data_IF_062157404345
#
_entry.id   IF_062157404345
#
_cell.length_a   1.000
_cell.length_b   1.000
_cell.length_c   1.000
_cell.angle_alpha   90.00
_cell.angle_beta   90.00
_cell.angle_gamma   90.00
#
_symmetry.space_group_name_H-M   'P 1'
#
loop_
_entity.id
_entity.type
_entity.pdbx_description
1 polymer ?
#
# COMPACT_ATOMS: atom_id res chain seq x y z
N UNK A 1 39.83 -48.87 -37.30
CA UNK A 1 39.58 -49.30 -36.26
C UNK A 1 38.69 -47.79 -34.56
N UNK A 2 38.11 -47.14 -34.56
CA UNK A 2 37.98 -46.43 -33.26
C UNK A 2 38.16 -44.71 -33.66
N UNK A 3 37.06 -43.97 -33.47
CA UNK A 3 35.85 -43.71 -32.76
C UNK A 3 35.64 -42.43 -33.09
N UNK A 4 34.37 -42.33 -33.57
CA UNK A 4 33.43 -41.17 -33.49
C UNK A 4 33.32 -40.69 -32.08
N UNK A 5 33.71 -39.61 -31.27
CA UNK A 5 32.78 -38.48 -30.30
C UNK A 5 32.35 -37.40 -30.33
N UNK A 6 31.46 -37.44 -30.53
CA UNK A 6 30.65 -35.82 -30.90
C UNK A 6 30.58 -35.14 -29.37
N UNK A 7 30.96 -34.20 -29.00
CA UNK A 7 30.42 -33.74 -28.10
C UNK A 7 29.58 -32.41 -28.12
N UNK A 8 28.27 -33.40 -27.80
CA UNK A 8 27.08 -32.24 -27.84
C UNK A 8 26.88 -31.36 -26.29
N UNK A 9 27.47 -30.56 -26.42
CA UNK A 9 27.59 -29.81 -25.03
C UNK A 9 26.23 -28.90 -25.50
N UNK A 10 25.18 -29.24 -23.96
CA UNK A 10 23.85 -29.15 -24.18
C UNK A 10 23.66 -28.05 -23.53
N UNK A 11 23.51 -26.70 -23.74
CA UNK A 11 23.24 -25.56 -23.71
C UNK A 11 21.48 -25.28 -23.61
N UNK A 12 21.52 -25.51 -21.54
CA UNK A 12 20.15 -25.65 -20.91
C UNK A 12 20.15 -23.83 -20.80
N UNK A 13 19.83 -23.52 -21.75
CA UNK A 13 18.69 -21.97 -21.22
C UNK A 13 17.69 -22.44 -20.48
N UNK A 14 17.74 -21.94 -19.32
CA UNK A 14 17.39 -21.74 -18.13
C UNK A 14 16.23 -21.28 -18.74
N UNK A 15 15.59 -20.88 -19.25
CA UNK A 15 13.71 -19.81 -19.30
C UNK A 15 13.30 -19.58 -17.92
N UNK A 16 14.14 -18.86 -17.18
CA UNK A 16 13.50 -18.16 -15.92
C UNK A 16 12.36 -17.63 -16.24
N UNK A 17 11.57 -18.15 -16.23
CA UNK A 17 9.92 -17.66 -16.56
C UNK A 17 10.13 -16.03 -15.81
N UNK A 18 10.31 -14.71 -17.07
CA UNK A 18 9.88 -13.73 -16.83
C UNK A 18 8.86 -13.78 -15.97
N UNK A 19 8.77 -13.74 -14.53
CA UNK A 19 7.78 -13.11 -13.41
C UNK A 19 7.37 -11.73 -14.25
N UNK A 20 6.09 -11.72 -14.07
CA UNK A 20 5.81 -10.99 -15.32
C UNK A 20 5.84 -9.23 -14.27
N UNK A 21 6.38 -8.40 -15.87
CA UNK A 21 6.93 -7.52 -15.22
C UNK A 21 5.75 -6.25 -15.41
N UNK A 22 4.13 -7.21 -14.84
CA UNK A 22 3.01 -6.14 -15.16
C UNK A 22 2.25 -6.56 -13.45
N UNK A 23 1.87 -4.59 -13.44
CA UNK A 23 0.71 -4.98 -12.33
C UNK A 23 -1.08 -4.62 -12.39
N UNK A 24 -1.23 -5.80 -11.48
CA UNK A 24 -2.63 -5.37 -12.04
C UNK A 24 -2.99 -4.64 -10.31
N UNK A 25 -4.07 -3.79 -11.03
CA UNK A 25 -4.87 -2.45 -10.37
C UNK A 25 -6.34 -2.55 -10.72
N UNK A 26 -6.43 -3.02 -9.50
CA UNK A 26 -8.10 -3.53 -9.27
C UNK A 26 -8.69 -2.17 -8.63
N UNK A 27 -9.82 -1.63 -9.21
CA UNK A 27 -10.45 -0.40 -8.74
C UNK A 27 -11.40 0.17 -9.41
N UNK A 28 -12.45 0.86 -8.83
CA UNK A 28 -13.79 1.37 -8.67
C UNK A 28 -13.47 2.81 -8.91
N UNK A 29 -12.34 3.37 -8.70
CA UNK A 29 -12.14 4.71 -9.00
C UNK A 29 -10.85 4.93 -9.88
N UNK A 30 -11.13 4.73 -11.35
CA UNK A 30 -10.40 4.80 -12.29
C UNK A 30 -9.41 6.26 -12.42
N UNK A 31 -9.86 7.11 -12.19
CA UNK A 31 -8.92 8.54 -12.88
C UNK A 31 -7.74 8.37 -11.82
N UNK A 32 -7.45 8.08 -11.00
CA UNK A 32 -6.71 8.35 -9.63
C UNK A 32 -5.34 6.57 -9.61
N UNK A 33 -6.07 5.71 -10.21
CA UNK A 33 -5.45 4.82 -10.77
C UNK A 33 -5.17 4.66 -11.80
N UNK A 34 -5.66 5.46 -13.28
CA UNK A 34 -5.06 5.67 -14.24
C UNK A 34 -3.66 6.82 -14.05
N UNK A 35 -3.65 7.98 -13.19
CA UNK A 35 -2.59 8.70 -13.26
C UNK A 35 -1.41 7.32 -12.63
N UNK A 36 -1.77 6.46 -11.44
CA UNK A 36 -0.78 6.27 -10.87
C UNK A 36 0.00 4.53 -11.84
N UNK A 37 -0.70 4.16 -12.97
CA UNK A 37 -0.39 3.38 -13.80
C UNK A 37 0.37 3.96 -14.55
N UNK A 38 0.13 5.07 -15.43
CA UNK A 38 1.05 6.05 -15.74
C UNK A 38 2.18 6.76 -15.20
N UNK A 39 2.15 6.83 -13.95
CA UNK A 39 3.62 7.07 -13.29
C UNK A 39 4.59 5.65 -13.19
N UNK A 40 3.88 4.55 -12.92
CA UNK A 40 4.88 3.39 -13.11
C UNK A 40 5.08 2.98 -14.05
N UNK A 41 4.66 3.41 -15.23
CA UNK A 41 5.22 3.05 -16.39
C UNK A 41 6.41 3.97 -17.03
N UNK A 42 6.26 5.67 -16.64
CA UNK A 42 6.99 6.71 -16.95
C UNK A 42 8.24 6.13 -15.94
N UNK A 43 8.30 6.18 -14.76
CA UNK A 43 9.08 5.76 -13.71
C UNK A 43 9.79 4.46 -13.73
N UNK A 44 9.38 3.58 -14.05
CA UNK A 44 9.74 2.24 -13.76
C UNK A 44 10.03 1.40 -15.14
N UNK A 45 9.29 1.54 -15.78
CA UNK A 45 8.83 1.28 -17.27
C UNK A 45 8.06 -0.13 -17.24
N UNK A 46 7.11 -0.20 -15.82
CA UNK A 46 6.12 -1.07 -15.41
C UNK A 46 4.64 -0.94 -15.91
N UNK A 47 4.42 -1.96 -16.83
CA UNK A 47 2.80 -1.74 -17.71
C UNK A 47 1.85 -2.11 -16.55
N UNK A 48 0.77 -1.84 -16.65
CA UNK A 48 -0.34 -1.96 -15.64
C UNK A 48 -1.54 -2.71 -16.33
N UNK A 49 -2.51 -3.71 -16.08
CA UNK A 49 -3.46 -3.96 -16.50
C UNK A 49 -4.64 -3.62 -15.18
N UNK A 50 -5.86 -2.21 -15.33
CA UNK A 50 -6.42 -1.86 -14.59
C UNK A 50 -7.74 -2.31 -15.30
N UNK A 51 -8.26 -2.78 -13.98
CA UNK A 51 -9.88 -3.74 -14.08
C UNK A 51 -10.70 -3.07 -13.08
N UNK A 52 -12.24 -3.74 -13.38
CA UNK A 52 -13.03 -3.56 -12.21
C UNK A 52 -12.78 -4.86 -11.34
N UNK A 53 -13.26 -4.91 -10.83
CA UNK A 53 -13.67 -6.50 -9.66
C UNK A 53 -13.65 -7.47 -10.44
N UNK A 54 -14.77 -7.10 -11.23
CA UNK A 54 -15.19 -8.40 -12.03
C UNK A 54 -14.87 -8.95 -13.51
N UNK A 55 -13.75 -8.14 -13.97
CA UNK A 55 -13.26 -8.26 -15.07
C UNK A 55 -11.46 -8.62 -14.69
N UNK A 56 -11.96 -9.23 -13.13
CA UNK A 56 -10.01 -9.51 -12.62
C UNK A 56 -9.87 -10.66 -13.61
N UNK A 57 -8.47 -11.34 -13.41
CA UNK A 57 -8.01 -12.54 -14.51
C UNK A 57 -7.97 -13.31 -13.69
N UNK A 58 -8.10 -14.62 -13.95
CA UNK A 58 -8.46 -16.10 -13.24
C UNK A 58 -6.64 -16.36 -12.95
N UNK A 59 -5.90 -15.58 -13.37
CA UNK A 59 -4.16 -16.08 -13.26
C UNK A 59 -3.87 -14.68 -12.64
N UNK A 60 -3.52 -15.09 -11.27
CA UNK A 60 -3.22 -13.76 -10.88
C UNK A 60 -1.04 -13.81 -10.37
N UNK A 61 -0.89 -15.21 -10.53
CA UNK A 61 0.66 -15.44 -10.47
C UNK A 61 1.70 -14.65 -11.38
N UNK A 62 0.86 -14.19 -12.65
CA UNK A 62 1.76 -13.42 -13.75
C UNK A 62 1.92 -11.96 -13.50
N UNK A 63 1.40 -11.62 -12.16
CA UNK A 63 1.47 -10.47 -11.54
C UNK A 63 2.25 -10.42 -10.49
N UNK A 64 3.60 -9.19 -10.89
CA UNK A 64 4.43 -9.00 -9.57
C UNK A 64 4.00 -8.35 -8.20
N UNK A 65 2.94 -7.55 -8.86
CA UNK A 65 2.00 -7.08 -7.22
C UNK A 65 0.81 -6.93 -7.86
N UNK A 66 -0.09 -6.86 -7.05
CA UNK A 66 -1.44 -6.29 -7.10
C UNK A 66 -1.65 -4.82 -5.85
N UNK A 67 -2.21 -4.20 -6.83
CA UNK A 67 -2.79 -2.79 -6.03
C UNK A 67 -4.33 -2.91 -5.98
N UNK A 68 -4.88 -2.37 -4.96
CA UNK A 68 -6.63 -2.65 -4.78
C UNK A 68 -6.55 -1.35 -4.29
N UNK A 69 -7.79 0.01 -4.86
CA UNK A 69 -8.30 0.80 -4.62
C UNK A 69 -9.62 0.79 -5.20
N UNK A 70 -10.24 -0.07 -4.26
CA UNK A 70 -11.51 0.16 -4.08
C UNK A 70 -12.44 0.47 -2.92
N UNK A 71 -13.23 1.46 -3.44
CA UNK A 71 -13.94 2.53 -2.37
C UNK A 71 -15.55 1.89 -2.25
N UNK A 72 -16.01 0.87 -3.27
CA UNK A 72 -17.18 0.58 -2.87
C UNK A 72 -17.24 -1.12 -1.85
N UNK A 73 -18.06 -2.03 -2.33
CA UNK A 73 -18.18 -3.13 -1.93
C UNK A 73 -16.81 -3.97 -2.16
N UNK A 74 -15.99 -4.73 -1.32
CA UNK A 74 -14.97 -5.87 -2.03
C UNK A 74 -15.47 -7.02 -1.84
N UNK A 75 -16.15 -7.52 -2.84
CA UNK A 75 -16.82 -8.62 -3.62
C UNK A 75 -15.65 -10.17 -3.02
N UNK A 76 -16.71 -11.12 -2.16
CA UNK A 76 -16.22 -12.25 -1.97
C UNK A 76 -14.75 -13.34 -2.88
N UNK A 77 -15.59 -12.77 -4.64
CA UNK A 77 -14.63 -13.49 -4.93
C UNK A 77 -13.17 -12.74 -5.02
N UNK A 78 -12.83 -11.59 -5.58
CA UNK A 78 -11.97 -10.59 -5.36
C UNK A 78 -11.39 -10.52 -4.26
N UNK A 79 -11.99 -10.75 -2.68
CA UNK A 79 -11.45 -10.87 -1.64
C UNK A 79 -10.13 -12.36 -1.02
N UNK A 80 -11.36 -13.02 -1.90
CA UNK A 80 -10.36 -14.43 -1.68
C UNK A 80 -9.08 -14.75 -2.66
N UNK A 81 -9.33 -14.26 -3.61
CA UNK A 81 -8.06 -14.08 -4.57
C UNK A 81 -6.61 -12.89 -4.23
N UNK A 82 -7.37 -12.06 -3.45
CA UNK A 82 -6.42 -11.04 -2.90
C UNK A 82 -5.35 -12.13 -1.93
N UNK A 83 -6.07 -12.61 -0.99
CA UNK A 83 -5.62 -13.11 0.14
C UNK A 83 -5.08 -14.86 -0.55
N UNK A 84 -5.11 -15.45 -1.64
CA UNK A 84 -4.35 -16.55 -2.14
C UNK A 84 -3.38 -15.89 -2.88
N UNK A 85 -3.22 -14.95 -3.54
CA UNK A 85 -2.35 -14.64 -4.02
C UNK A 85 -1.17 -14.24 -3.26
N UNK A 86 -1.57 -13.09 -2.60
CA UNK A 86 -0.19 -12.72 -1.66
C UNK A 86 -0.07 -13.74 -0.50
N UNK A 87 -0.71 -14.82 -0.02
CA UNK A 87 -0.40 -16.17 0.61
C UNK A 87 0.51 -16.77 -0.18
N UNK A 88 0.54 -16.99 -1.60
CA UNK A 88 1.01 -17.68 -2.22
C UNK A 88 2.08 -16.98 -2.74
N UNK A 89 2.75 -15.74 -2.69
CA UNK A 89 4.21 -15.19 -2.61
C UNK A 89 4.35 -13.58 -3.25
N UNK A 90 2.95 -13.42 -3.25
CA UNK A 90 2.53 -12.39 -4.04
C UNK A 90 2.69 -10.92 -3.04
N UNK A 91 2.64 -9.73 -3.83
CA UNK A 91 2.66 -8.79 -3.10
C UNK A 91 1.26 -8.01 -3.20
N UNK A 92 0.65 -7.53 -2.16
CA UNK A 92 -0.24 -6.74 -2.47
C UNK A 92 -0.38 -5.22 -1.67
N UNK A 93 -0.64 -4.07 -2.35
CA UNK A 93 -0.52 -2.85 -2.24
C UNK A 93 -1.75 -2.48 -2.30
N UNK A 94 -2.40 -2.36 -1.15
CA UNK A 94 -3.60 -1.76 -0.40
C UNK A 94 -3.55 -0.67 0.17
N UNK A 95 -4.26 0.09 -0.75
CA UNK A 95 -4.66 1.69 -0.68
C UNK A 95 -5.71 2.32 0.25
N UNK A 96 -5.57 3.46 0.52
CA UNK A 96 -6.74 4.07 1.67
C UNK A 96 -7.96 3.18 2.12
N UNK A 97 -9.06 3.28 0.75
CA UNK A 97 -10.27 2.27 1.01
C UNK A 97 -10.34 0.73 1.42
N UNK A 98 -9.49 0.45 1.23
CA UNK A 98 -9.30 -0.72 1.51
C UNK A 98 -9.09 -1.18 3.08
N UNK A 99 -8.81 -0.20 3.66
CA UNK A 99 -9.38 -0.54 4.94
C UNK A 99 -10.71 1.10 5.67
N UNK A 100 -11.47 0.64 5.26
CA UNK A 100 -12.74 1.19 5.61
C UNK A 100 -13.68 0.77 6.51
N UNK A 101 -14.63 1.71 7.07
CA UNK A 101 -15.65 0.71 8.07
C UNK A 101 -16.69 -0.30 7.39
N UNK A 102 -17.05 0.39 5.99
CA UNK A 102 -17.30 -0.68 5.07
C UNK A 102 -16.86 -2.18 4.58
N UNK A 103 -15.67 -2.01 4.86
CA UNK A 103 -14.65 -3.48 4.29
C UNK A 103 -15.36 -4.38 6.26
N UNK A 104 -15.47 -4.12 7.00
CA UNK A 104 -16.16 -4.98 8.23
C UNK A 104 -16.58 -5.98 7.66
N UNK A 105 -17.68 -5.68 6.66
CA UNK A 105 -18.32 -7.04 6.34
C UNK A 105 -17.83 -8.01 5.91
N UNK A 106 -16.37 -7.84 5.07
CA UNK A 106 -15.52 -9.17 4.42
C UNK A 106 -14.73 -9.84 5.38
N UNK A 107 -15.66 -10.95 5.51
CA UNK A 107 -15.04 -11.70 6.97
C UNK A 107 -13.58 -12.14 6.75
N UNK A 108 -12.89 -12.20 6.15
CA UNK A 108 -11.13 -12.38 5.54
C UNK A 108 -10.59 -11.38 5.78
N UNK A 109 -11.24 -10.09 5.45
CA UNK A 109 -10.23 -9.25 4.90
C UNK A 109 -9.11 -8.82 6.24
N UNK A 110 -10.03 -8.01 7.17
CA UNK A 110 -9.52 -7.15 8.61
C UNK A 110 -8.57 -8.49 9.15
N UNK A 111 -9.06 -9.60 9.32
CA UNK A 111 -7.79 -10.69 10.03
C UNK A 111 -6.76 -11.06 8.83
N UNK A 112 -6.87 -10.89 7.99
CA UNK A 112 -6.01 -10.48 6.98
C UNK A 112 -4.86 -9.59 6.95
N UNK A 113 -5.18 -8.64 6.99
CA UNK A 113 -4.68 -7.45 6.92
C UNK A 113 -4.13 -7.15 8.56
N UNK A 114 -4.74 -8.04 9.27
CA UNK A 114 -3.74 -7.44 10.76
C UNK A 114 -4.81 -6.05 11.39
N UNK A 115 -5.73 -6.17 10.84
CA UNK A 115 -6.60 -4.90 11.58
C UNK A 115 -7.88 -4.81 12.15
N UNK A 116 -8.01 -4.05 13.31
CA UNK A 116 -9.81 -3.97 13.91
C UNK A 116 -9.89 -2.23 13.76
N UNK A 117 -11.02 -1.74 13.19
CA UNK A 117 -11.89 -0.79 13.69
C UNK A 117 -12.74 -0.84 14.90
N UNK A 118 -12.27 -0.66 16.11
CA UNK A 118 -13.26 -0.74 16.72
C UNK A 118 -14.58 0.65 16.62
N UNK A 119 -15.47 -0.09 17.17
CA UNK A 119 -16.77 1.26 17.51
C UNK A 119 -16.35 1.72 18.37
N UNK A 120 -17.13 3.46 18.68
CA UNK A 120 -17.40 3.80 20.13
C UNK A 120 -16.80 5.33 19.23
N UNK A 121 -17.37 5.77 20.59
CA UNK A 121 -16.15 7.19 20.84
C UNK A 121 -14.74 7.57 20.20
N UNK A 122 -14.20 8.84 19.53
CA UNK A 122 -13.03 8.40 19.19
C UNK A 122 -11.66 8.78 19.77
N UNK A 123 -12.01 9.66 21.40
CA UNK A 123 -11.43 10.11 22.40
C UNK A 123 -11.03 9.25 23.05
N UNK A 124 -12.14 7.94 22.71
CA UNK A 124 -11.57 6.39 23.93
C UNK A 124 -11.18 5.15 22.89
N UNK A 125 -10.91 5.59 21.85
CA UNK A 125 -10.09 5.08 21.02
C UNK A 125 -11.01 4.29 19.90
N UNK A 126 -12.19 4.18 19.50
CA UNK A 126 -13.28 4.10 18.48
C UNK A 126 -12.89 4.61 17.36
N UNK A 127 -13.11 4.05 16.22
CA UNK A 127 -13.03 4.52 14.77
C UNK A 127 -13.40 5.86 14.01
N UNK A 128 -12.83 6.44 13.74
CA UNK A 128 -13.27 7.96 13.13
C UNK A 128 -13.06 8.18 11.83
N UNK A 129 -13.77 8.55 10.59
CA UNK A 129 -13.29 9.00 9.41
C UNK A 129 -13.71 10.46 9.30
N UNK A 130 -12.95 11.15 8.96
CA UNK A 130 -13.53 12.92 8.30
C UNK A 130 -12.88 13.17 6.88
N UNK A 131 -13.92 14.01 6.33
CA UNK A 131 -13.50 14.16 4.80
C UNK A 131 -14.47 15.33 5.07
N UNK A 132 -13.58 17.00 3.82
CA UNK A 132 -12.49 16.82 3.82
C UNK A 132 -11.20 17.14 4.71
N UNK A 133 -10.40 16.48 4.56
CA UNK A 133 -8.97 17.17 6.05
C UNK A 133 -7.93 17.40 5.06
N UNK A 134 -6.94 17.71 5.63
CA UNK A 134 -6.10 18.32 5.24
C UNK A 134 -4.98 16.90 6.14
N UNK A 135 -4.41 16.43 5.82
CA UNK A 135 -3.51 15.47 6.32
C UNK A 135 -1.74 16.22 6.14
N UNK A 136 -1.07 15.42 7.26
CA UNK A 136 0.48 15.54 6.88
C UNK A 136 0.93 13.89 6.98
N UNK A 137 1.75 13.51 6.31
CA UNK A 137 2.27 12.51 6.50
C UNK A 137 3.75 12.75 6.83
N UNK A 138 4.59 11.75 7.64
CA UNK A 138 5.75 11.70 7.54
C UNK A 138 6.20 10.32 7.90
N UNK A 139 7.63 10.37 7.29
CA UNK A 139 8.70 9.29 7.57
C UNK A 139 8.80 8.32 8.35
N UNK A 140 8.46 7.08 8.97
CA UNK A 140 8.59 6.81 10.02
C UNK A 140 9.81 5.95 10.42
N UNK A 141 10.01 5.12 8.68
CA UNK A 141 11.52 4.39 8.88
C UNK A 141 12.20 4.97 7.56
N UNK A 142 13.48 5.86 7.75
CA UNK A 142 14.27 6.51 7.49
C UNK A 142 15.29 6.01 6.65
N UNK A 143 15.57 4.53 6.63
CA UNK A 143 16.04 3.76 5.87
C UNK A 143 15.57 2.74 5.51
N UNK A 144 14.48 2.55 5.73
CA UNK A 144 13.20 1.73 4.37
C UNK A 144 13.27 1.95 2.59
N UNK A 145 13.69 1.09 2.34
CA UNK A 145 13.26 1.35 0.37
C UNK A 145 12.30 1.90 0.21
N UNK A 146 11.35 1.58 0.76
CA UNK A 146 10.05 2.35 0.21
C UNK A 146 9.83 3.62 0.51
N UNK A 147 10.34 4.08 1.82
CA UNK A 147 9.93 5.47 2.07
C UNK A 147 11.34 6.11 1.70
N UNK A 148 12.73 5.96 1.25
CA UNK A 148 13.62 6.85 0.62
C UNK A 148 14.44 7.03 -0.39
N UNK A 149 13.50 5.60 -1.18
CA UNK A 149 14.12 5.09 -2.87
C UNK A 149 13.58 6.06 -3.79
N UNK A 150 14.57 6.98 -4.28
CA UNK A 150 13.67 8.48 -5.16
C UNK A 150 12.83 9.25 -4.58
N UNK A 151 12.57 9.21 -3.30
CA UNK A 151 11.50 9.92 -2.58
C UNK A 151 12.45 11.41 -2.13
N UNK A 152 11.49 12.56 -3.15
CA UNK A 152 12.13 14.07 -2.45
C UNK A 152 10.52 14.37 -1.31
N UNK A 153 11.59 14.50 -0.41
CA UNK A 153 10.25 14.81 0.89
C UNK A 153 10.19 16.72 0.71
N UNK A 154 9.20 17.56 0.39
CA UNK A 154 8.92 18.69 0.42
C UNK A 154 9.30 19.47 2.09
N UNK A 155 9.39 18.79 2.96
CA UNK A 155 9.85 19.46 4.48
C UNK A 155 10.48 18.43 4.84
N UNK A 156 10.47 18.84 6.54
CA UNK A 156 10.54 18.12 7.76
C UNK A 156 9.28 18.88 8.61
N UNK A 157 8.63 18.01 9.34
CA UNK A 157 7.74 18.48 9.77
C UNK A 157 7.40 17.52 11.42
N UNK A 158 7.32 18.55 12.59
CA UNK A 158 7.51 18.11 13.81
C UNK A 158 6.47 17.15 14.54
N UNK A 159 7.28 15.85 14.76
CA UNK A 159 6.14 14.42 14.95
C UNK A 159 6.27 14.35 16.22
N UNK A 160 5.08 13.39 16.96
CA UNK A 160 5.96 12.65 18.01
C UNK A 160 4.99 11.48 18.10
N UNK A 161 5.57 10.30 17.72
CA UNK A 161 5.74 8.87 17.83
C UNK A 161 4.18 8.63 18.82
N UNK A 162 3.53 7.89 18.19
CA UNK A 162 2.11 7.16 19.00
C UNK A 162 3.04 6.31 19.89
N UNK A 163 3.11 5.47 19.34
CA UNK A 163 3.25 4.38 20.01
C UNK A 163 4.70 3.92 20.21
N UNK A 164 5.89 4.41 19.88
CA UNK A 164 7.42 4.71 20.56
C UNK A 164 7.20 5.03 21.82
N UNK A 165 6.41 6.10 22.36
CA UNK A 165 6.91 6.98 23.37
C UNK A 165 7.85 7.84 23.44
N UNK A 166 8.84 7.88 21.92
CA UNK A 166 9.61 8.98 21.71
C UNK A 166 9.28 10.50 21.50
N UNK A 167 10.24 11.18 22.44
CA UNK A 167 9.57 12.67 22.13
C UNK A 167 9.83 13.34 21.00
N UNK A 168 9.36 14.42 20.64
CA UNK A 168 9.08 15.10 19.80
C UNK A 168 10.05 15.50 18.68
N UNK A 169 10.59 15.19 17.18
CA UNK A 169 11.46 15.36 16.29
C UNK A 169 10.72 15.88 15.00
N UNK A 170 11.78 16.52 14.08
CA UNK A 170 11.43 16.49 13.01
C UNK A 170 11.78 15.37 12.58
N UNK A 171 10.69 14.89 11.15
CA UNK A 171 10.70 14.35 10.14
C UNK A 171 10.58 14.38 8.55
N UNK A 172 10.74 13.76 7.78
CA UNK A 172 10.77 13.98 6.43
C UNK A 172 9.31 13.87 6.16
N UNK A 173 8.74 14.63 5.76
CA UNK A 173 6.92 14.62 5.24
C UNK A 173 6.49 15.09 4.34
N UNK A 174 5.32 15.71 3.74
CA UNK A 174 4.16 16.41 2.95
C UNK A 174 2.95 16.20 3.48
N UNK A 175 2.47 17.03 2.40
CA UNK A 175 1.12 17.70 3.14
C UNK A 175 0.16 17.36 2.33
N UNK A 176 -1.05 16.65 2.60
CA UNK A 176 -2.29 16.54 1.10
C UNK A 176 -3.52 17.52 2.02
N UNK A 177 -3.54 18.44 0.98
CA UNK A 177 -4.63 19.90 1.48
C UNK A 177 -6.53 19.08 1.87
N UNK A 178 -6.70 18.37 0.94
CA UNK A 178 -7.57 17.76 0.51
C UNK A 178 -8.31 16.12 0.15
N UNK A 179 -8.09 16.06 1.47
CA UNK A 179 -7.38 14.06 1.89
C UNK A 179 -8.93 13.44 2.13
N UNK A 180 -8.60 12.24 3.08
CA UNK A 180 -9.67 12.25 3.72
C UNK A 180 -9.01 11.39 4.99
N UNK A 181 -9.07 11.67 6.55
CA UNK A 181 -8.41 11.18 7.31
C UNK A 181 -9.07 9.79 8.06
N UNK A 182 -8.28 9.09 8.56
CA UNK A 182 -9.26 7.36 9.47
C UNK A 182 -7.86 7.58 10.82
N UNK A 183 -8.83 7.57 12.07
CA UNK A 183 -8.61 8.27 13.16
C UNK A 183 -8.49 6.77 13.63
N UNK A 184 -7.61 5.78 14.48
CA UNK A 184 -7.82 4.66 15.46
C UNK A 184 -7.86 3.47 14.81
N UNK A 185 -7.62 3.43 13.78
CA UNK A 185 -6.65 1.98 12.87
C UNK A 185 -6.22 1.06 14.43
N UNK A 186 -6.66 -0.07 14.46
CA UNK A 186 -6.05 -0.83 15.84
C UNK A 186 -4.81 -1.90 15.02
N UNK A 187 -3.51 -2.06 14.91
CA UNK A 187 -2.83 -2.78 14.34
C UNK A 187 -2.91 -3.85 15.34
N UNK A 188 -3.65 -5.34 14.82
CA UNK A 188 -3.98 -6.87 15.69
C UNK A 188 -2.63 -7.52 15.93
N UNK A 189 -1.59 -7.46 14.79
CA UNK A 189 -0.46 -8.37 14.85
C UNK A 189 0.96 -7.23 14.61
N UNK A 190 1.97 -7.61 14.71
CA UNK A 190 3.28 -6.80 14.41
C UNK A 190 3.61 -6.56 12.76
N UNK A 191 4.22 -5.16 12.44
CA UNK A 191 4.88 -4.82 11.31
C UNK A 191 5.39 -3.76 11.12
N UNK A 192 5.99 -3.69 10.42
CA UNK A 192 7.08 -2.62 9.72
C UNK A 192 6.46 -1.07 10.11
N UNK A 193 6.45 -0.23 10.31
CA UNK A 193 5.88 1.03 10.42
C UNK A 193 6.39 1.97 9.27
N UNK A 194 6.09 2.50 8.20
CA UNK A 194 6.44 3.18 7.18
C UNK A 194 6.56 4.70 7.26
N UNK A 195 4.85 4.94 7.62
CA UNK A 195 4.87 6.59 7.49
C UNK A 195 3.57 6.79 9.03
N UNK A 196 4.03 7.79 9.35
CA UNK A 196 2.85 8.58 10.34
C UNK A 196 1.85 9.58 9.82
N UNK A 197 0.58 9.74 10.33
CA UNK A 197 -0.13 10.85 10.08
C UNK A 197 -0.49 11.65 11.36
N UNK A 198 -0.27 13.14 10.67
CA UNK A 198 -0.95 14.12 11.61
C UNK A 198 -1.89 14.75 11.17
N UNK A 199 -2.83 14.81 12.08
CA UNK A 199 -4.08 15.85 11.61
C UNK A 199 -4.66 16.95 12.45
N UNK A 200 -4.92 18.30 12.19
CA UNK A 200 -5.65 18.34 13.18
C UNK A 200 -7.30 18.98 12.98
N UNK A 201 -8.25 18.13 13.69
CA UNK A 201 -9.82 18.76 13.97
C UNK A 201 -9.53 20.47 13.63
N UNK A 202 -10.34 20.73 12.22
CA UNK A 202 -10.81 21.85 12.29
C UNK A 202 -11.75 22.75 13.51
N UNK A 203 -12.88 21.38 13.83
CA UNK A 203 -13.57 21.88 14.42
C UNK A 203 -13.40 22.22 16.34
N UNK A 204 -12.66 21.41 16.83
CA UNK A 204 -11.64 21.35 18.29
C UNK A 204 -10.36 21.74 18.27
N UNK A 205 -9.52 21.97 17.36
CA UNK A 205 -8.21 21.92 17.21
C UNK A 205 -7.39 21.28 17.83
N UNK A 206 -7.76 19.73 17.99
CA UNK A 206 -6.91 19.03 18.53
C UNK A 206 -5.93 18.03 16.92
N UNK A 207 -4.98 18.12 17.61
CA UNK A 207 -3.88 17.23 17.00
C UNK A 207 -3.95 15.90 17.39
N UNK A 208 -4.16 15.10 16.45
CA UNK A 208 -3.97 13.40 16.05
C UNK A 208 -2.89 13.43 15.69
N UNK A 209 -1.92 12.37 16.38
CA UNK A 209 -0.87 11.84 15.57
C UNK A 209 -0.70 10.44 15.87
N UNK A 210 -0.76 9.58 14.44
CA UNK A 210 -0.52 7.87 14.92
C UNK A 210 0.15 7.66 13.85
N UNK A 211 0.72 6.71 14.19
CA UNK A 211 2.29 5.71 13.84
C UNK A 211 1.90 4.84 12.34
N UNK A 212 0.58 4.60 11.96
CA UNK A 212 -0.08 3.78 11.24
C UNK A 212 -0.84 4.25 9.82
N UNK A 213 0.32 5.51 9.61
CA UNK A 213 -0.78 5.45 7.92
C UNK A 213 -0.12 5.04 7.10
N UNK A 214 1.11 4.31 6.88
CA UNK A 214 1.81 3.69 6.31
C UNK A 214 2.32 2.35 6.59
N UNK A 215 2.09 0.70 6.57
CA UNK A 215 2.79 0.06 7.10
C UNK A 215 3.12 -1.03 6.63
N UNK A 216 3.99 -2.20 6.21
CA UNK A 216 4.38 -3.52 5.87
C UNK A 216 4.03 -4.89 6.70
N UNK A 217 3.86 -5.58 6.51
CA UNK A 217 3.78 -7.02 6.85
C UNK A 217 3.71 -8.08 6.35
N UNK A 218 4.53 -9.26 6.29
CA UNK A 218 4.20 -10.74 5.72
C UNK A 218 3.02 -11.24 5.96
N UNK A 219 2.56 -12.52 4.91
CA UNK A 219 1.27 -13.04 5.14
C UNK A 219 1.64 -14.20 4.39
N UNK A 220 1.71 -15.18 5.28
CA UNK A 220 1.92 -16.41 4.24
C UNK A 220 3.56 -16.29 3.22
N UNK A 221 3.89 -16.62 1.92
CA UNK A 221 4.53 -16.44 1.35
C UNK A 221 4.98 -14.77 0.61
N UNK A 222 4.67 -14.38 1.07
CA UNK A 222 4.12 -12.53 0.50
C UNK A 222 4.24 -11.73 1.42
N UNK A 223 3.51 -10.42 0.67
CA UNK A 223 3.51 -9.23 1.49
C UNK A 223 2.62 -8.42 1.20
N UNK A 224 2.11 -7.54 2.57
CA UNK A 224 1.17 -6.91 2.26
C UNK A 224 1.77 -5.48 2.74
N UNK A 225 1.79 -4.00 2.19
CA UNK A 225 2.07 -2.96 1.83
C UNK A 225 0.67 -2.47 2.07
N UNK A 226 0.06 -1.28 3.27
CA UNK A 226 -1.22 -0.28 3.19
C UNK A 226 -0.59 0.90 3.66
N UNK A 227 -1.33 2.00 2.90
CA UNK A 227 -1.17 3.21 2.96
C UNK A 227 -1.96 4.22 2.92
N UNK A 228 -2.79 4.85 4.18
CA UNK A 228 -3.70 5.47 4.92
C UNK A 228 -4.11 6.76 3.86
N UNK A 229 -2.84 7.36 3.04
CA UNK A 229 -3.05 8.90 2.31
C UNK A 229 -4.00 8.12 0.80
N UNK A 230 -4.34 8.58 0.03
CA UNK A 230 -4.44 8.60 -1.37
C UNK A 230 -6.30 8.61 -1.23
N UNK A 231 -6.90 9.65 -0.39
CA UNK A 231 -8.12 9.54 -0.87
C UNK A 231 -8.78 10.08 -2.28
N UNK A 232 -7.53 10.88 -2.95
CA UNK A 232 -8.00 11.38 -4.26
C UNK A 232 -7.00 11.69 -5.16
N UNK A 233 -7.66 11.84 -6.56
CA UNK A 233 -6.59 11.95 -7.38
C UNK A 233 -5.16 12.98 -7.06
N UNK A 234 -5.82 13.93 -6.41
CA UNK A 234 -5.19 15.17 -6.14
C UNK A 234 -3.86 14.36 -5.00
N UNK A 235 -4.16 13.52 -4.03
CA UNK A 235 -3.12 12.78 -2.93
C UNK A 235 -2.00 11.95 -4.03
N UNK A 236 -2.89 11.45 -5.19
CA UNK A 236 -1.69 10.81 -5.92
C UNK A 236 -1.00 11.28 -6.99
N UNK A 237 -1.37 12.96 -6.88
CA UNK A 237 -0.42 13.78 -7.72
C UNK A 237 0.76 14.52 -6.94
N UNK A 238 0.68 14.04 -5.35
CA UNK A 238 1.92 14.42 -4.48
C UNK A 238 3.11 13.74 -4.89
N UNK A 239 4.43 13.72 -5.01
CA UNK A 239 5.38 13.54 -5.72
C UNK A 239 5.68 11.95 -5.11
N UNK A 240 6.33 12.48 -3.89
CA UNK A 240 6.58 12.03 -2.74
C UNK A 240 5.57 10.86 -2.35
N UNK A 241 4.40 11.08 -2.46
CA UNK A 241 3.86 10.09 -2.22
C UNK A 241 3.15 9.17 -3.43
N UNK A 242 3.26 9.56 -4.57
CA UNK A 242 3.52 8.74 -5.82
C UNK A 242 4.13 7.93 -5.44
N UNK A 243 5.81 8.44 -5.41
CA UNK A 243 7.00 7.57 -5.48
C UNK A 243 6.83 6.56 -4.20
N UNK A 244 6.59 7.12 -3.06
CA UNK A 244 6.87 6.27 -1.97
C UNK A 244 5.10 4.32 -2.70
N UNK A 245 4.16 4.87 -3.11
CA UNK A 245 3.40 3.65 -3.52
C UNK A 245 4.18 2.99 -4.56
N UNK A 246 5.13 3.89 -5.92
CA UNK A 246 5.54 3.05 -6.71
C UNK A 246 6.56 2.38 -5.85
N UNK A 247 7.47 2.27 -5.13
CA UNK A 247 8.33 1.79 -4.27
C UNK A 247 8.02 0.64 -3.73
N UNK A 248 6.28 0.78 -3.28
CA UNK A 248 5.84 -0.42 -2.93
C UNK A 248 6.01 -1.46 -3.73
N UNK A 249 5.64 -1.00 -5.02
CA UNK A 249 5.47 -1.88 -6.52
C UNK A 249 6.84 -2.60 -5.93
N UNK A 250 7.67 -2.25 -6.58
CA UNK A 250 9.46 -2.59 -7.27
C UNK A 250 10.08 -2.97 -5.80
N UNK A 251 9.73 -2.82 -4.32
CA UNK A 251 10.64 -3.37 -3.73
C UNK A 251 10.92 -4.61 -3.34
N UNK A 252 12.62 -5.12 -3.01
CA UNK A 252 12.39 -6.59 -2.73
C UNK A 252 12.85 -6.86 -1.52
N UNK A 253 12.29 -7.28 -0.65
CA UNK A 253 13.17 -8.12 0.99
C UNK A 253 14.04 -8.44 0.86
#
# INVERSE_FOLDING_TARGET
MLKFVSLLAGLLLAMTSLAGDRVLIVADEFPAMEFLAKELKTQEGIESDLVAQDRMPEDLDTYRALIVYIHGTLKPGPEKAFIAYTRGGGRLVALHHSISSGKRKNADWFPFLGIDLLPGDVDQGGYKWTEPATITCVNLAPDHFITTHKVDYPSRIDYTPSDSGTGERAHPGFVLPESEVYLNHTLTEPRTLLLGLKYTDPETGKVWMQDRAGWLKSAGQGLIVYFQPGHSLLDFQQPAYTRIVINAVVYRP
#
